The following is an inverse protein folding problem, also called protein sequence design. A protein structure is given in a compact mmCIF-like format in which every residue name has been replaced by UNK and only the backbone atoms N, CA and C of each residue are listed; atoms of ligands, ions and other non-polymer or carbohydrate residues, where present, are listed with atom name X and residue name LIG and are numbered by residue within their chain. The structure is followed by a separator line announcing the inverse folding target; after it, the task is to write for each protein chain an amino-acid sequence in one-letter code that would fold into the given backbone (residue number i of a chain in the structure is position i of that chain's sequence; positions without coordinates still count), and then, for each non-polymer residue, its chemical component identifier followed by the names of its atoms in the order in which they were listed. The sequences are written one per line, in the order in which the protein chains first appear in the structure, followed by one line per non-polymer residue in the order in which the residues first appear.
data_IF_403352124933
#
_entry.id   IF_403352124933
#
_cell.length_a   1.000
_cell.length_b   1.000
_cell.length_c   1.000
_cell.angle_alpha   90.00
_cell.angle_beta   90.00
_cell.angle_gamma   90.00
#
_symmetry.space_group_name_H-M   'P 1'
#
loop_
_entity.id
_entity.type
_entity.pdbx_description
1 polymer ?
#
# COMPACT_ATOMS: atom_id res chain seq x y z
N UNK A 1 -9.42 -6.36 -20.12
CA UNK A 1 -8.44 -7.19 -18.95
C UNK A 1 -8.57 -8.25 -18.81
N UNK A 2 -9.13 -8.84 -19.63
CA UNK A 2 -9.15 -10.13 -19.98
C UNK A 2 -9.85 -10.91 -18.77
N UNK A 3 -11.11 -10.45 -18.06
CA UNK A 3 -12.21 -10.83 -17.35
C UNK A 3 -13.46 -10.52 -18.33
N UNK A 4 -14.09 -11.95 -18.61
CA UNK A 4 -15.25 -12.01 -19.51
C UNK A 4 -16.29 -11.29 -18.44
N UNK A 5 -17.09 -10.22 -19.17
CA UNK A 5 -18.30 -9.41 -18.47
C UNK A 5 -17.84 -8.62 -18.06
N UNK A 6 -16.23 -8.23 -17.85
CA UNK A 6 -15.90 -6.69 -16.96
C UNK A 6 -16.51 -5.71 -17.56
N UNK A 7 -17.10 -4.70 -16.22
CA UNK A 7 -17.61 -3.61 -15.46
C UNK A 7 -16.97 -3.00 -14.89
N UNK A 8 -15.59 -2.08 -14.91
CA UNK A 8 -15.01 -1.61 -14.09
C UNK A 8 -14.95 0.13 -14.28
N UNK A 9 -14.59 0.11 -12.92
CA UNK A 9 -14.64 2.14 -12.85
C UNK A 9 -12.86 2.45 -12.78
N UNK A 10 -12.76 3.24 -13.58
CA UNK A 10 -10.83 3.59 -13.64
C UNK A 10 -10.74 5.15 -13.07
N UNK A 11 -9.76 5.28 -12.20
CA UNK A 11 -9.60 6.04 -11.76
C UNK A 11 -8.08 6.61 -11.76
N UNK A 12 -7.39 7.17 -11.86
CA UNK A 12 -5.94 7.53 -11.80
C UNK A 12 -5.62 8.70 -11.07
N UNK A 13 -4.29 8.22 -10.31
CA UNK A 13 -4.01 8.83 -9.13
C UNK A 13 -2.59 9.67 -9.49
N UNK A 14 -2.17 10.62 -9.47
CA UNK A 14 -0.82 11.33 -10.05
C UNK A 14 -0.30 11.64 -8.93
N UNK A 15 0.79 10.94 -9.07
CA UNK A 15 2.30 11.12 -7.61
C UNK A 15 3.53 12.05 -8.80
N UNK A 16 4.25 12.49 -7.91
CA UNK A 16 5.61 13.51 -8.62
C UNK A 16 6.29 12.92 -9.76
N UNK A 17 6.10 11.63 -9.39
CA UNK A 17 7.21 10.83 -10.50
C UNK A 17 5.86 9.58 -11.28
N UNK A 18 5.28 9.42 -10.96
CA UNK A 18 3.78 8.22 -11.09
C UNK A 18 2.48 8.14 -11.34
N UNK A 19 1.99 7.70 -12.11
CA UNK A 19 1.01 8.06 -12.36
C UNK A 19 0.10 5.97 -11.77
N UNK A 20 -0.87 5.91 -11.13
CA UNK A 20 -1.07 4.99 -10.25
C UNK A 20 -2.94 5.04 -10.90
N UNK A 21 -3.41 3.53 -11.54
CA UNK A 21 -4.78 3.65 -11.77
C UNK A 21 -5.33 2.44 -11.20
N UNK A 22 -6.51 2.88 -10.50
CA UNK A 22 -7.23 2.73 -9.51
C UNK A 22 -8.46 1.72 -10.32
N UNK A 23 -8.69 0.30 -10.02
CA UNK A 23 -9.67 -0.15 -11.16
C UNK A 23 -10.66 -0.92 -9.51
N UNK A 24 -12.20 -0.41 -9.85
CA UNK A 24 -13.02 -0.81 -8.90
C UNK A 24 -14.36 -2.07 -10.32
N UNK A 25 -14.16 -2.64 -9.59
CA UNK A 25 -14.95 -4.00 -10.82
C UNK A 25 -16.40 -3.72 -10.05
N UNK A 26 -17.36 -3.66 -10.77
CA UNK A 26 -19.23 -3.22 -10.67
C UNK A 26 -19.48 -4.92 -11.21
N UNK A 27 -18.86 -5.90 -11.88
CA UNK A 27 -19.06 -6.76 -12.60
C UNK A 27 -17.66 -7.56 -13.25
N UNK A 28 -17.35 -8.82 -13.07
CA UNK A 28 -17.93 -9.43 -11.73
C UNK A 28 -17.35 -9.07 -10.17
N UNK A 29 -17.62 -9.30 -9.48
CA UNK A 29 -18.01 -8.76 -7.81
C UNK A 29 -16.81 -9.90 -7.14
N UNK A 30 -15.73 -9.80 -6.76
CA UNK A 30 -15.11 -10.38 -5.77
C UNK A 30 -15.77 -10.19 -4.34
N UNK A 31 -16.33 -11.64 -3.71
CA UNK A 31 -17.06 -11.52 -2.22
C UNK A 31 -15.86 -11.49 -1.50
N UNK A 32 -14.64 -11.93 -1.77
CA UNK A 32 -13.40 -12.02 -0.56
C UNK A 32 -12.50 -11.10 -0.79
N UNK A 33 -12.10 -10.95 0.60
CA UNK A 33 -10.47 -10.25 0.60
C UNK A 33 -9.57 -11.02 0.65
N UNK A 34 -8.50 -10.28 -0.01
CA UNK A 34 -6.92 -10.99 0.29
C UNK A 34 -6.84 -11.11 1.88
N UNK A 35 -6.41 -12.21 1.93
CA UNK A 35 -5.91 -12.46 2.99
C UNK A 35 -4.27 -12.94 3.04
N UNK A 36 -3.59 -13.05 2.16
CA UNK A 36 -2.12 -12.66 1.35
C UNK A 36 -0.97 -12.44 2.54
N UNK A 37 -0.03 -13.11 3.22
CA UNK A 37 0.72 -12.42 3.58
C UNK A 37 1.98 -11.71 2.72
N UNK A 38 2.55 -11.21 3.58
CA UNK A 38 3.99 -10.50 2.53
C UNK A 38 5.02 -11.57 2.13
N UNK A 39 4.97 -13.15 2.78
CA UNK A 39 5.72 -14.06 2.20
C UNK A 39 5.30 -14.79 1.51
N UNK A 40 3.91 -14.13 1.01
CA UNK A 40 3.12 -15.46 0.07
C UNK A 40 3.88 -15.07 -1.29
N UNK A 41 3.19 -16.04 -2.15
CA UNK A 41 3.82 -15.89 -3.87
C UNK A 41 2.43 -15.41 -3.83
N UNK A 42 2.81 -14.02 -4.93
CA UNK A 42 1.67 -13.44 -5.80
C UNK A 42 1.46 -12.29 -4.99
N UNK A 43 2.06 -11.91 -3.56
CA UNK A 43 2.08 -10.79 -2.98
C UNK A 43 2.51 -9.80 -3.71
N UNK A 44 2.28 -8.81 -3.34
CA UNK A 44 2.31 -7.61 -4.12
C UNK A 44 2.27 -6.05 -3.55
N UNK A 45 2.99 -4.90 -3.12
CA UNK A 45 2.59 -3.74 -2.91
C UNK A 45 3.08 -2.64 -3.22
N UNK A 46 2.91 -1.33 -3.15
CA UNK A 46 3.20 -0.23 -3.03
C UNK A 46 4.02 0.45 -2.64
N UNK A 47 4.90 1.11 -3.10
CA UNK A 47 6.22 1.53 -2.02
C UNK A 47 6.29 3.24 -2.18
N UNK A 48 6.01 3.94 -1.21
CA UNK A 48 5.77 5.52 -0.95
C UNK A 48 7.32 5.88 -0.22
N UNK A 49 8.22 6.86 -1.19
CA UNK A 49 8.64 7.43 0.29
C UNK A 49 8.28 8.87 0.46
N UNK A 50 8.20 8.90 1.58
CA UNK A 50 7.80 10.27 2.40
C UNK A 50 8.51 10.92 3.59
N UNK A 51 8.22 11.60 3.74
CA UNK A 51 9.22 12.50 4.99
C UNK A 51 8.43 12.18 6.15
N UNK A 52 7.60 11.79 6.77
CA UNK A 52 6.92 11.73 7.78
C UNK A 52 6.26 10.24 7.98
N UNK A 53 6.98 9.34 7.91
CA UNK A 53 6.01 7.74 7.92
C UNK A 53 4.90 7.90 8.92
N UNK A 54 5.27 8.48 10.49
CA UNK A 54 3.99 8.46 11.35
C UNK A 54 3.23 9.16 11.14
N UNK A 55 3.08 10.22 10.52
CA UNK A 55 2.00 10.98 10.30
C UNK A 55 1.11 10.63 8.95
N UNK A 56 1.74 10.15 7.94
CA UNK A 56 1.01 9.72 6.92
C UNK A 56 0.62 8.53 7.12
N UNK A 57 0.94 8.06 8.11
CA UNK A 57 0.26 6.22 8.92
C UNK A 57 -1.11 6.67 9.32
N UNK A 58 -1.29 7.88 10.45
CA UNK A 58 -2.05 8.38 11.30
C UNK A 58 -3.03 9.11 9.74
N UNK A 59 -2.78 9.98 9.04
CA UNK A 59 -3.65 10.44 8.42
C UNK A 59 -4.38 9.36 7.16
N UNK A 60 -3.59 8.36 6.83
CA UNK A 60 -5.00 6.95 6.67
C UNK A 60 -5.45 6.20 7.18
N UNK A 61 -5.40 6.13 8.26
CA UNK A 61 -6.27 5.52 9.42
C UNK A 61 -8.35 5.93 9.45
N UNK A 62 -7.94 6.85 9.31
CA UNK A 62 -9.79 7.44 8.51
C UNK A 62 -10.23 6.85 7.40
N UNK A 63 -9.56 6.60 6.67
CA UNK A 63 -9.86 5.82 5.04
C UNK A 63 -9.35 4.38 4.96
N UNK A 64 -9.62 3.55 6.58
CA UNK A 64 -9.73 2.52 6.83
C UNK A 64 -8.29 1.59 6.71
N UNK A 65 -7.10 2.02 6.89
CA UNK A 65 -6.29 1.56 6.71
C UNK A 65 -5.24 1.20 8.10
N UNK A 66 -4.81 0.26 8.37
CA UNK A 66 -4.04 -0.05 9.63
C UNK A 66 -2.34 -0.34 9.29
N UNK A 67 -1.84 0.14 10.54
CA UNK A 67 -0.75 0.46 10.04
C UNK A 67 0.47 -1.01 10.98
N UNK A 68 1.04 -1.71 10.49
CA UNK A 68 1.61 -2.42 11.22
C UNK A 68 2.63 -2.10 12.12
N UNK A 69 3.29 -2.84 13.23
CA UNK A 69 3.89 -2.04 13.73
C UNK A 69 5.47 -1.52 13.42
N UNK A 70 5.95 -0.81 14.15
CA UNK A 70 7.01 -0.20 13.19
C UNK A 70 7.91 -0.84 13.12
N UNK A 71 8.80 -1.03 11.87
CA UNK A 71 9.84 -1.57 11.49
C UNK A 71 11.07 -0.96 12.05
N UNK A 72 12.21 -2.01 12.12
CA UNK A 72 13.68 -1.14 12.84
C UNK A 72 13.90 -0.41 11.66
N UNK A 73 14.90 -0.13 11.74
CA UNK A 73 15.50 0.83 10.97
C UNK A 73 16.36 -0.07 9.82
N UNK A 74 15.89 0.27 8.38
CA UNK A 74 16.77 -0.75 7.32
C UNK A 74 18.14 -0.73 7.54
N UNK A 75 18.39 -1.75 7.18
CA UNK A 75 20.47 -2.00 7.91
C UNK A 75 21.28 -1.53 7.01
N UNK A 76 20.58 -2.18 5.95
CA UNK A 76 21.68 -2.04 4.10
C UNK A 76 20.40 -2.08 3.35
N UNK A 77 21.62 -1.77 2.08
CA UNK A 77 20.71 -1.59 0.87
C UNK A 77 20.43 0.13 0.18
N UNK A 78 19.82 0.17 -0.40
CA UNK A 78 19.34 1.72 -0.74
C UNK A 78 18.74 2.43 -0.18
N UNK A 79 17.73 1.86 0.38
CA UNK A 79 17.26 2.43 1.78
C UNK A 79 17.69 2.77 3.18
N UNK A 80 19.07 1.99 3.50
CA UNK A 80 19.68 1.96 4.97
C UNK A 80 19.33 3.68 5.43
N UNK A 81 18.96 2.98 6.64
CA UNK A 81 18.70 4.15 8.01
C UNK A 81 17.17 4.71 7.64
N UNK A 82 16.58 4.04 6.56
CA UNK A 82 15.06 4.59 6.76
C UNK A 82 14.22 3.28 7.61
N UNK A 83 12.80 4.32 8.10
CA UNK A 83 12.05 3.59 8.58
C UNK A 83 10.85 2.82 6.96
N UNK A 84 10.15 1.93 7.76
CA UNK A 84 9.36 1.52 6.64
C UNK A 84 8.03 0.92 8.18
N UNK A 85 7.07 0.83 7.54
CA UNK A 85 5.61 0.32 7.85
C UNK A 85 4.74 -0.16 6.45
N UNK A 86 4.06 -0.85 6.95
CA UNK A 86 2.71 -1.39 5.86
C UNK A 86 1.50 -1.04 6.52
N UNK A 87 0.71 -0.17 5.82
CA UNK A 87 -0.52 0.04 6.19
C UNK A 87 -1.19 -1.16 4.72
N UNK A 88 -2.46 -1.34 6.06
CA UNK A 88 -3.08 -2.59 5.13
C UNK A 88 -4.68 -2.63 5.14
N UNK A 89 -5.77 -2.50 4.46
CA UNK A 89 -7.19 -1.99 4.20
C UNK A 89 -7.51 -3.00 4.79
N UNK A 90 -9.22 -3.10 4.87
CA UNK A 90 -9.76 -4.70 4.96
C UNK A 90 -9.78 -5.54 3.77
N UNK A 91 -9.86 -4.85 2.41
CA UNK A 91 -9.52 -5.86 1.52
C UNK A 91 -8.00 -6.34 1.21
N UNK A 92 -7.03 -6.18 2.58
CA UNK A 92 -5.88 -6.67 1.78
C UNK A 92 -4.74 -5.64 1.07
N UNK A 93 -5.64 -4.69 0.42
CA UNK A 93 -4.35 -3.85 -0.21
C UNK A 93 -3.90 -3.46 1.03
N UNK A 94 -2.40 -3.21 0.10
CA UNK A 94 -1.10 -3.02 1.33
C UNK A 94 -0.53 -2.19 0.17
N UNK A 95 0.08 -1.01 1.55
CA UNK A 95 1.35 -0.07 0.92
C UNK A 95 2.29 0.07 1.82
N UNK A 96 3.01 0.45 1.99
CA UNK A 96 4.66 0.49 2.43
C UNK A 96 4.92 2.02 2.07
N UNK A 97 5.26 2.73 3.50
CA UNK A 97 5.69 3.75 3.61
C UNK A 97 7.22 3.68 4.00
N UNK A 98 8.00 4.27 3.15
CA UNK A 98 8.95 4.46 3.83
C UNK A 98 9.44 5.80 3.50
N UNK A 99 10.66 5.94 4.58
CA UNK A 99 11.07 7.33 5.16
C UNK A 99 12.49 7.55 5.99
N UNK A 100 13.10 8.86 5.76
CA UNK A 100 14.28 9.41 6.55
C UNK A 100 14.00 9.94 7.89
N UNK A 101 14.66 10.22 8.95
CA UNK A 101 14.41 11.25 9.69
C UNK A 101 14.22 10.33 11.40
N UNK A 102 13.66 10.50 12.46
CA UNK A 102 13.14 10.26 12.94
C UNK A 102 12.52 8.89 13.20
N UNK A 103 12.71 8.18 13.99
CA UNK A 103 11.67 6.69 14.25
C UNK A 103 10.38 7.65 14.59
N UNK A 104 9.42 6.74 14.43
CA UNK A 104 7.56 6.98 14.76
C UNK A 104 7.58 6.24 16.09
#
# INVERSE_FOLDING_TARGET
VGVTGADAEIVYVSAPNHVIELLGYRSPVSATASASRPCDVGFAHLSFLVDDVAAVAAAARPYGFSATPAMPRIAAGPHAGRHATYLRDAEGFTIELMGGGTPA
#
